data_IF_667927843092
#
_entry.id   IF_667927843092
#
_cell.length_a   1.000
_cell.length_b   1.000
_cell.length_c   1.000
_cell.angle_alpha   90.00
_cell.angle_beta   90.00
_cell.angle_gamma   90.00
#
_symmetry.space_group_name_H-M   'P 1'
#
loop_
_entity.id
_entity.type
_entity.pdbx_description
1 polymer ?
#
# COMPACT_ATOMS: atom_id res chain seq x y z
N UNK A 1 -5.51 -9.13 18.39
CA UNK A 1 -6.38 -9.62 17.52
C UNK A 1 -7.26 -8.19 17.23
N UNK A 2 -6.70 -7.93 16.15
CA UNK A 2 -7.16 -6.79 15.01
C UNK A 2 -8.66 -6.87 15.38
N UNK A 3 -9.46 -5.74 15.60
CA UNK A 3 -11.02 -5.49 15.23
C UNK A 3 -10.91 -4.84 13.66
N UNK A 4 -11.18 -5.18 12.96
CA UNK A 4 -11.28 -4.09 11.68
C UNK A 4 -12.89 -3.98 11.96
N UNK A 5 -13.57 -3.38 12.09
CA UNK A 5 -15.10 -2.41 11.84
C UNK A 5 -15.25 -1.60 10.21
N UNK A 6 -15.78 -2.44 9.21
CA UNK A 6 -15.98 -1.52 8.03
C UNK A 6 -17.36 -0.87 8.49
N UNK A 7 -17.98 0.01 8.45
CA UNK A 7 -18.92 0.67 8.60
C UNK A 7 -19.54 1.10 6.58
N UNK A 8 -20.32 0.11 6.04
CA UNK A 8 -20.91 0.39 5.03
C UNK A 8 -22.14 1.12 5.00
N UNK A 9 -22.15 2.74 4.88
CA UNK A 9 -23.13 3.26 4.83
C UNK A 9 -24.20 2.69 3.13
N UNK A 10 -25.49 2.05 4.13
CA UNK A 10 -26.53 1.90 3.04
C UNK A 10 -27.13 3.30 2.69
N UNK A 11 -26.96 3.47 1.22
CA UNK A 11 -27.09 4.48 0.54
C UNK A 11 -28.70 4.13 0.61
N UNK A 12 -29.26 4.56 1.20
CA UNK A 12 -31.16 4.21 0.87
C UNK A 12 -31.20 5.77 -0.19
N UNK A 13 -31.46 4.94 -1.67
CA UNK A 13 -31.80 5.98 -2.88
C UNK A 13 -32.53 4.77 -3.93
N UNK A 14 -33.77 5.12 -3.68
CA UNK A 14 -34.96 4.64 -4.91
C UNK A 14 -33.73 4.12 -6.25
N UNK A 15 -33.61 3.03 -6.43
CA UNK A 15 -32.88 3.19 -8.15
C UNK A 15 -34.09 2.82 -9.07
N UNK A 16 -34.08 3.96 -10.14
CA UNK A 16 -34.56 3.90 -10.95
C UNK A 16 -33.89 2.99 -12.26
N UNK A 17 -33.84 1.93 -12.71
CA UNK A 17 -33.21 1.01 -13.85
C UNK A 17 -33.46 2.28 -14.69
N UNK A 18 -32.35 2.70 -14.99
CA UNK A 18 -31.38 3.23 -16.49
C UNK A 18 -30.67 1.79 -16.34
N UNK A 19 -30.48 1.69 -17.88
CA UNK A 19 -30.01 0.41 -18.79
C UNK A 19 -28.35 1.31 -19.00
N UNK A 20 -27.42 0.78 -17.82
CA UNK A 20 -26.17 0.91 -18.15
C UNK A 20 -25.37 0.24 -18.91
N UNK A 21 -24.77 0.25 -20.02
CA UNK A 21 -23.86 -0.57 -20.69
C UNK A 21 -22.86 -0.74 -19.70
N UNK A 22 -22.76 -1.08 -18.78
CA UNK A 22 -21.46 -1.77 -17.77
C UNK A 22 -20.45 -1.91 -18.42
N UNK A 23 -19.81 -0.77 -18.77
CA UNK A 23 -18.02 -1.84 -19.07
C UNK A 23 -17.61 -2.19 -17.90
N UNK A 24 -17.03 -3.41 -17.40
CA UNK A 24 -16.45 -4.20 -16.48
C UNK A 24 -15.13 -3.39 -16.43
N UNK A 25 -15.39 -2.70 -15.32
CA UNK A 25 -13.87 -1.85 -14.83
C UNK A 25 -13.06 -2.89 -14.32
N UNK A 26 -11.82 -3.01 -15.08
CA UNK A 26 -10.81 -4.36 -14.76
C UNK A 26 -10.32 -3.23 -13.53
N UNK A 27 -10.56 -4.38 -12.11
CA UNK A 27 -10.17 -3.61 -10.91
C UNK A 27 -8.68 -4.35 -11.10
N UNK A 28 -7.49 -3.11 -11.05
CA UNK A 28 -5.93 -3.60 -10.76
C UNK A 28 -5.49 -3.32 -9.50
N UNK A 29 -4.75 -4.44 -8.92
CA UNK A 29 -4.26 -4.47 -7.91
C UNK A 29 -2.49 -4.74 -7.90
N UNK A 30 -1.65 -4.05 -7.33
CA UNK A 30 -0.44 -3.78 -8.16
C UNK A 30 0.45 -4.12 -6.76
N UNK A 31 1.44 -5.28 -6.30
CA UNK A 31 1.95 -5.35 -4.87
C UNK A 31 3.20 -5.38 -5.08
N UNK A 32 4.08 -4.64 -4.57
CA UNK A 32 5.09 -4.76 -4.25
C UNK A 32 5.96 -4.73 -2.86
N UNK A 33 6.83 -5.09 -2.72
CA UNK A 33 7.50 -5.37 -1.47
C UNK A 33 8.78 -4.56 -1.32
N UNK A 34 8.95 -3.68 -0.18
CA UNK A 34 9.95 -3.02 0.49
C UNK A 34 10.83 -4.00 1.74
N UNK A 35 12.45 -3.86 1.26
CA UNK A 35 13.16 -4.59 2.20
C UNK A 35 13.75 -3.26 3.12
N UNK A 36 14.07 -3.17 4.15
CA UNK A 36 14.39 -2.28 5.14
C UNK A 36 15.08 -3.02 6.36
N UNK A 37 16.59 -2.12 6.34
CA UNK A 37 17.23 -2.41 8.05
C UNK A 37 17.13 -1.70 9.21
N UNK A 38 16.35 -0.28 8.90
CA UNK A 38 16.21 0.38 9.72
C UNK A 38 14.76 1.76 9.46
N UNK A 39 14.21 2.36 10.32
CA UNK A 39 13.39 2.88 10.02
C UNK A 39 13.59 4.49 9.12
N UNK A 40 15.18 4.58 9.13
CA UNK A 40 15.73 5.51 8.57
C UNK A 40 15.46 4.98 6.95
N UNK A 41 15.76 3.99 6.69
CA UNK A 41 16.00 3.63 5.32
C UNK A 41 14.77 3.34 5.02
N UNK A 42 13.78 2.85 5.75
CA UNK A 42 12.42 2.70 5.63
C UNK A 42 11.86 4.18 4.75
N UNK A 43 11.97 5.25 5.54
CA UNK A 43 11.56 6.77 5.24
C UNK A 43 12.51 7.27 4.05
N UNK A 44 13.79 7.07 3.59
CA UNK A 44 14.53 7.40 2.71
C UNK A 44 13.91 7.03 1.12
N UNK A 45 12.87 5.22 1.33
CA UNK A 45 12.39 5.11 0.24
C UNK A 45 11.16 5.77 0.23
N UNK A 46 10.41 5.95 1.22
CA UNK A 46 8.81 6.35 1.23
C UNK A 46 8.47 7.50 0.97
N UNK A 47 9.70 8.70 1.63
CA UNK A 47 9.16 9.65 1.53
C UNK A 47 8.90 10.44 -0.25
N UNK A 48 10.27 10.35 -0.57
CA UNK A 48 9.95 10.56 -2.51
C UNK A 48 8.86 10.14 -2.75
N UNK A 49 8.40 9.00 -2.70
CA UNK A 49 7.02 8.46 -3.07
C UNK A 49 6.09 9.05 -2.58
N UNK A 50 6.09 9.10 -1.23
CA UNK A 50 4.86 10.08 -0.42
C UNK A 50 4.65 11.24 -1.00
N UNK A 51 5.65 12.23 -1.30
CA UNK A 51 5.52 13.37 -2.15
C UNK A 51 4.93 13.14 -3.09
N UNK A 52 5.20 12.29 -4.33
CA UNK A 52 4.87 12.59 -5.27
C UNK A 52 3.64 11.87 -5.43
N UNK A 53 3.29 10.95 -4.50
CA UNK A 53 1.73 10.64 -4.29
C UNK A 53 0.44 11.68 -3.95
N UNK A 54 1.38 12.62 -3.35
CA UNK A 54 0.44 13.51 -2.69
C UNK A 54 0.12 14.79 -3.58
N UNK A 55 1.65 15.08 -4.45
CA UNK A 55 1.41 15.83 -5.63
C UNK A 55 0.30 15.59 -7.08
N UNK A 56 0.23 14.24 -7.31
CA UNK A 56 -0.67 13.96 -8.28
C UNK A 56 -1.58 13.84 -7.35
N UNK A 57 -2.10 13.93 -6.40
CA UNK A 57 -3.61 14.07 -5.16
C UNK A 57 -3.97 12.84 -5.18
N UNK A 58 -3.17 11.37 -5.04
CA UNK A 58 -3.60 10.80 -5.29
C UNK A 58 -3.87 10.17 -3.11
N UNK A 59 -4.43 9.31 -2.97
CA UNK A 59 -4.94 8.66 -1.56
C UNK A 59 -3.52 7.96 -0.94
N UNK A 60 -2.81 8.55 0.38
CA UNK A 60 -2.27 7.40 0.77
C UNK A 60 -2.37 7.24 2.62
N UNK A 61 -2.44 5.67 2.74
CA UNK A 61 -2.66 5.38 3.77
C UNK A 61 -1.55 4.56 4.11
N UNK A 62 -1.06 4.32 5.55
CA UNK A 62 -0.26 3.25 6.01
C UNK A 62 -0.56 3.06 7.41
N UNK A 63 -0.48 1.78 7.22
CA UNK A 63 -0.71 0.79 8.48
C UNK A 63 0.87 0.27 8.52
N UNK A 64 1.00 0.69 10.13
CA UNK A 64 2.13 0.09 10.64
C UNK A 64 1.74 -0.21 12.39
N UNK A 65 2.66 -1.34 12.44
CA UNK A 65 2.93 -1.77 13.81
C UNK A 65 3.95 -1.33 14.87
N UNK A 66 4.80 -0.23 14.05
CA UNK A 66 5.52 0.63 14.50
C UNK A 66 4.77 2.44 14.59
N UNK A 67 5.17 3.38 15.17
CA UNK A 67 4.66 4.75 15.38
C UNK A 67 5.84 5.48 14.28
N UNK A 68 5.37 5.06 13.29
CA UNK A 68 6.57 5.69 11.94
C UNK A 68 5.91 6.91 11.94
N UNK A 69 4.53 7.28 11.84
CA UNK A 69 4.02 8.61 11.60
C UNK A 69 4.69 10.00 12.16
N UNK A 70 5.33 9.35 13.56
CA UNK A 70 6.33 10.81 14.05
C UNK A 70 7.61 11.03 14.03
N UNK A 71 8.09 9.53 13.16
CA UNK A 71 10.01 9.39 12.66
C UNK A 71 9.35 10.53 11.60
N UNK A 72 8.25 9.75 10.52
CA UNK A 72 8.57 10.75 9.24
C UNK A 72 7.97 12.11 9.19
N UNK A 73 7.31 12.68 10.02
CA UNK A 73 6.69 14.33 10.76
C UNK A 73 8.09 14.52 11.05
N UNK A 74 8.92 14.27 11.63
CA UNK A 74 9.93 15.04 12.41
C UNK A 74 11.11 15.48 11.56
N UNK A 75 10.90 13.51 10.63
CA UNK A 75 11.47 13.93 9.44
C UNK A 75 11.89 14.99 8.21
N UNK A 76 10.60 15.09 7.80
CA UNK A 76 10.06 16.33 6.87
C UNK A 76 10.48 17.33 7.66
N UNK A 77 10.34 17.85 9.07
CA UNK A 77 10.34 18.99 9.35
C UNK A 77 12.12 19.46 9.65
N UNK A 78 13.15 18.61 10.11
CA UNK A 78 14.46 18.42 10.19
C UNK A 78 14.80 19.07 9.07
N UNK A 79 14.68 17.86 7.83
CA UNK A 79 14.86 18.62 6.45
C UNK A 79 14.33 19.79 5.62
N UNK A 80 13.51 20.63 6.64
CA UNK A 80 13.11 21.75 6.07
C UNK A 80 12.07 20.98 4.65
N UNK A 81 11.73 19.46 4.18
CA UNK A 81 10.99 19.17 3.56
C UNK A 81 9.39 19.99 2.86
N UNK A 82 9.29 20.77 1.50
CA UNK A 82 8.25 21.46 0.95
C UNK A 82 7.47 20.33 0.36
N UNK A 83 6.62 20.55 0.98
CA UNK A 83 5.12 19.53 -0.46
C UNK A 83 4.19 20.49 -0.76
N UNK A 84 4.29 20.24 -1.89
CA UNK A 84 3.53 21.09 -3.11
C UNK A 84 1.20 21.55 -3.06
N UNK A 85 1.31 20.61 -2.07
CA UNK A 85 0.04 20.83 -1.28
C UNK A 85 0.27 21.62 0.26
N UNK A 86 -0.52 22.36 0.52
CA UNK A 86 -0.97 22.91 1.82
C UNK A 86 -0.84 22.10 3.19
N UNK A 87 -1.22 20.93 2.88
CA UNK A 87 -1.27 19.72 4.42
C UNK A 87 0.23 19.20 4.48
N UNK A 88 0.97 19.23 3.06
CA UNK A 88 1.95 18.15 3.18
C UNK A 88 1.74 16.61 3.70
N UNK A 89 2.53 16.13 4.32
CA UNK A 89 2.45 14.67 5.21
C UNK A 89 1.08 14.98 6.05
N UNK A 90 0.57 15.67 6.22
CA UNK A 90 -0.48 15.23 7.73
C UNK A 90 -1.46 15.25 6.47
N UNK A 91 -1.68 14.74 5.34
CA UNK A 91 -2.51 14.45 4.48
C UNK A 91 -2.43 13.10 4.16
N UNK A 92 -1.57 12.28 4.86
CA UNK A 92 -0.99 10.92 4.77
C UNK A 92 -1.98 10.59 5.67
N UNK A 93 -2.86 9.20 5.55
CA UNK A 93 -3.68 8.98 6.85
C UNK A 93 -2.69 7.68 7.49
N UNK A 94 -2.78 7.78 8.53
CA UNK A 94 -1.62 7.00 9.86
C UNK A 94 -2.59 6.03 10.56
N UNK A 95 -2.65 4.72 10.10
CA UNK A 95 -2.90 3.57 11.06
C UNK A 95 -1.82 3.03 12.34
N UNK A 96 -2.29 1.94 13.28
CA UNK A 96 -1.36 1.97 14.24
C UNK A 96 -2.46 0.35 14.28
N UNK A 97 -2.08 -0.71 14.84
CA UNK A 97 -2.66 -1.86 15.11
C UNK A 97 -4.09 -2.15 15.33
N UNK A 98 -4.59 -1.11 15.61
CA UNK A 98 -6.51 -0.79 16.13
C UNK A 98 -6.49 0.09 14.98
N UNK A 99 -7.45 0.22 14.07
CA UNK A 99 -7.53 0.98 13.06
C UNK A 99 -9.08 0.63 11.90
N UNK A 100 -10.03 1.22 11.70
CA UNK A 100 -11.39 1.01 11.22
C UNK A 100 -10.65 1.75 9.73
N UNK A 101 -10.43 1.64 8.59
CA UNK A 101 -10.74 1.79 7.31
C UNK A 101 -12.01 2.13 6.78
N UNK A 102 -12.89 3.52 6.33
CA UNK A 102 -13.52 3.89 5.78
C UNK A 102 -12.84 4.15 4.76
N UNK A 103 -13.17 3.38 3.89
CA UNK A 103 -12.47 3.66 2.48
C UNK A 103 -13.61 4.00 1.57
N UNK A 104 -14.00 5.41 0.99
CA UNK A 104 -15.33 5.96 -0.02
C UNK A 104 -14.49 5.23 -1.57
N UNK A 105 -15.32 4.83 -1.97
CA UNK A 105 -14.88 4.84 -3.57
C UNK A 105 -13.91 5.80 -4.05
N UNK A 106 -12.84 5.59 -4.97
CA UNK A 106 -11.99 6.81 -5.49
C UNK A 106 -12.08 6.21 -6.90
N UNK A 107 -12.14 7.74 -7.49
CA UNK A 107 -11.85 7.23 -9.02
C UNK A 107 -10.12 7.78 -9.24
N UNK A 108 -9.43 7.89 -8.38
CA UNK A 108 -7.91 7.47 -8.37
C UNK A 108 -6.96 6.98 -7.72
N UNK A 109 -6.10 6.38 -8.03
CA UNK A 109 -5.00 4.82 -7.42
C UNK A 109 -5.17 5.51 -5.82
N UNK A 110 -5.41 4.32 -4.87
CA UNK A 110 -4.82 4.06 -3.57
C UNK A 110 -3.91 3.62 -3.19
N UNK A 111 -3.22 4.30 -2.73
CA UNK A 111 -1.90 3.93 -2.12
C UNK A 111 -1.96 3.36 -0.52
N UNK A 112 -1.61 1.88 -0.06
CA UNK A 112 -1.70 1.39 1.00
C UNK A 112 -0.15 1.03 1.00
N UNK A 113 0.47 1.50 2.13
CA UNK A 113 1.63 0.96 3.02
C UNK A 113 1.35 0.52 4.18
N UNK A 114 2.39 -0.92 4.30
CA UNK A 114 1.77 -1.93 5.25
C UNK A 114 3.78 -2.20 6.17
N UNK A 115 3.56 -2.19 7.45
CA UNK A 115 4.90 -2.01 7.69
C UNK A 115 4.49 -2.44 8.87
N UNK A 116 5.27 -4.03 9.41
CA UNK A 116 5.28 -4.92 10.44
C UNK A 116 6.24 -6.23 10.19
N UNK A 117 5.70 -6.93 11.23
CA UNK A 117 5.93 -8.54 11.08
C UNK A 117 5.15 -8.97 9.79
N UNK A 118 5.52 -10.47 9.33
CA UNK A 118 5.36 -10.99 7.87
C UNK A 118 3.67 -11.53 8.16
N UNK A 119 4.12 -11.92 9.28
CA UNK A 119 2.49 -12.60 9.84
C UNK A 119 1.33 -11.18 10.20
N UNK A 120 1.47 -9.92 10.34
CA UNK A 120 0.53 -8.77 10.40
C UNK A 120 0.44 -8.60 8.85
N UNK A 121 1.60 -8.52 8.05
CA UNK A 121 1.30 -8.12 7.05
C UNK A 121 0.40 -8.65 6.01
N UNK A 122 0.30 -10.31 6.39
CA UNK A 122 -0.48 -11.11 5.58
C UNK A 122 -1.91 -10.93 6.10
N UNK A 123 -2.09 -10.89 7.48
CA UNK A 123 -3.53 -10.87 8.01
C UNK A 123 -4.00 -9.29 7.04
N UNK A 124 -3.27 -8.18 7.04
CA UNK A 124 -4.15 -6.91 6.42
C UNK A 124 -4.00 -7.47 4.73
N UNK A 125 -3.25 -7.80 4.03
CA UNK A 125 -3.27 -8.33 3.09
C UNK A 125 -4.42 -8.89 2.45
N UNK A 126 -4.47 -9.86 3.02
CA UNK A 126 -5.71 -10.82 3.34
C UNK A 126 -7.09 -9.98 3.33
N UNK A 127 -7.20 -9.41 4.22
CA UNK A 127 -8.27 -8.55 4.62
C UNK A 127 -8.94 -7.35 3.51
N UNK A 128 -7.59 -6.58 3.13
CA UNK A 128 -7.71 -5.61 2.11
C UNK A 128 -7.90 -6.07 0.58
N UNK A 129 -7.70 -7.21 0.08
CA UNK A 129 -8.04 -7.89 -1.17
C UNK A 129 -9.28 -8.62 -0.62
N UNK A 130 -10.05 -8.95 -0.11
CA UNK A 130 -11.00 -10.03 0.73
C UNK A 130 -11.94 -8.63 0.39
N UNK A 131 -11.91 -7.48 1.05
CA UNK A 131 -13.22 -6.29 1.14
C UNK A 131 -12.79 -5.19 0.58
N UNK A 132 -11.90 -4.85 -0.14
CA UNK A 132 -11.70 -3.49 -0.88
C UNK A 132 -11.51 -4.06 -2.25
N UNK A 133 -10.58 -4.98 -2.27
CA UNK A 133 -9.85 -4.93 -3.79
C UNK A 133 -10.83 -5.20 -5.11
N UNK A 134 -12.48 -4.81 -4.55
CA UNK A 134 -13.12 -5.03 -6.32
C UNK A 134 -13.38 -3.71 -5.99
N UNK A 135 -13.30 -2.34 -4.97
CA UNK A 135 -13.79 -1.14 -5.21
C UNK A 135 -12.94 0.00 -5.54
N UNK A 136 -11.89 -0.09 -5.85
CA UNK A 136 -11.38 0.75 -5.94
C UNK A 136 -10.67 0.82 -7.98
N UNK A 137 -10.55 1.32 -8.86
CA UNK A 137 -9.77 1.54 -10.35
C UNK A 137 -8.82 0.75 -10.14
N UNK A 138 -7.97 1.27 -9.31
CA UNK A 138 -6.53 0.31 -9.00
C UNK A 138 -6.12 1.04 -7.22
N UNK A 139 -5.89 -0.23 -6.79
CA UNK A 139 -5.10 -0.30 -5.83
C UNK A 139 -3.72 -0.73 -6.11
N UNK A 140 -2.71 0.06 -5.09
CA UNK A 140 -1.02 -0.56 -5.19
C UNK A 140 -1.42 -0.32 -3.17
N UNK A 141 -0.58 -1.59 -3.16
CA UNK A 141 -0.02 -2.44 -1.82
C UNK A 141 1.49 -2.35 -2.07
N UNK A 142 2.03 -1.79 -0.74
CA UNK A 142 3.55 -1.55 -0.70
C UNK A 142 3.99 -2.33 0.50
N UNK A 143 3.95 -3.47 0.75
CA UNK A 143 4.74 -4.35 2.10
C UNK A 143 5.83 -4.30 2.79
N UNK A 144 5.99 -3.97 3.19
CA UNK A 144 7.52 -2.88 4.20
C UNK A 144 7.82 -3.99 5.08
N UNK A 145 8.96 -5.01 4.74
CA UNK A 145 9.88 -5.95 5.51
C UNK A 145 11.22 -5.64 6.18
N UNK A 146 11.31 -6.11 7.62
CA UNK A 146 12.79 -5.57 8.03
C UNK A 146 13.85 -7.18 7.66
N UNK A 147 14.44 -6.62 7.08
CA UNK A 147 15.58 -7.62 6.69
C UNK A 147 15.91 -8.82 7.51
N UNK A 148 16.05 -8.19 8.51
CA UNK A 148 16.49 -9.14 10.07
C UNK A 148 15.40 -10.92 10.36
N UNK A 149 14.73 -10.11 9.92
CA UNK A 149 12.83 -11.41 9.89
C UNK A 149 13.06 -12.35 8.65
N UNK A 150 13.50 -11.72 7.60
CA UNK A 150 13.29 -12.16 6.17
C UNK A 150 13.73 -12.97 5.63
N UNK A 151 15.54 -13.54 6.10
CA UNK A 151 16.29 -13.90 5.36
C UNK A 151 16.34 -15.46 5.31
N UNK A 152 15.59 -16.14 5.30
CA UNK A 152 15.18 -17.47 4.57
C UNK A 152 14.00 -17.54 3.90
N UNK A 153 12.79 -16.44 3.66
CA UNK A 153 11.65 -16.29 3.39
C UNK A 153 12.01 -15.00 1.68
N UNK A 154 12.92 -14.76 1.70
CA UNK A 154 13.27 -13.57 0.61
C UNK A 154 12.41 -14.03 -0.66
N UNK A 155 12.58 -15.14 -1.12
CA UNK A 155 11.97 -15.51 -2.40
C UNK A 155 10.64 -15.86 -2.57
N UNK A 156 9.95 -16.17 -1.34
CA UNK A 156 8.54 -16.10 -0.93
C UNK A 156 7.71 -14.92 -1.07
N UNK A 157 8.49 -13.79 -0.36
CA UNK A 157 8.02 -12.51 -0.70
C UNK A 157 8.13 -12.21 -2.01
N UNK A 158 9.14 -12.16 -2.52
CA UNK A 158 9.10 -11.99 -3.99
C UNK A 158 8.15 -12.21 -5.18
N UNK A 159 7.75 -13.94 -4.64
CA UNK A 159 6.31 -14.43 -5.58
C UNK A 159 5.46 -13.79 -5.20
N UNK A 160 5.13 -13.72 -4.08
CA UNK A 160 3.85 -12.91 -3.84
C UNK A 160 3.32 -11.23 -4.33
N UNK A 161 4.63 -10.64 -4.78
CA UNK A 161 4.61 -9.68 -5.57
C UNK A 161 5.05 -8.89 -6.70
N UNK A 162 4.53 -8.40 -7.10
CA UNK A 162 4.67 -7.81 -8.61
C UNK A 162 5.96 -7.13 -8.73
N UNK A 163 6.03 -5.83 -8.10
CA UNK A 163 7.81 -4.82 -7.59
C UNK A 163 8.21 -5.18 -6.59
N UNK A 164 9.51 -5.10 -6.53
CA UNK A 164 10.34 -4.21 -5.57
C UNK A 164 10.23 -2.71 -5.56
N UNK A 165 10.03 -2.67 -3.99
CA UNK A 165 9.95 -1.04 -3.95
C UNK A 165 11.36 -0.60 -3.18
N UNK A 166 11.92 0.57 -3.86
CA UNK A 166 13.06 0.81 -3.15
C UNK A 166 13.13 2.49 -3.19
N UNK A 167 14.22 3.27 -3.38
CA UNK A 167 14.62 5.25 -3.26
C UNK A 167 14.39 5.37 -4.23
N UNK A 168 14.29 4.27 -5.60
CA UNK A 168 14.24 4.56 -6.77
C UNK A 168 12.54 4.45 -7.44
N UNK A 169 11.54 3.85 -6.48
CA UNK A 169 10.16 3.77 -6.63
C UNK A 169 9.85 2.10 -7.11
N UNK A 170 8.91 1.81 -8.27
CA UNK A 170 8.48 0.23 -8.32
C UNK A 170 9.84 -0.33 -9.10
N UNK A 171 10.22 -0.95 -8.72
CA UNK A 171 11.39 -1.74 -9.88
C UNK A 171 11.15 -2.85 -10.10
N UNK A 172 11.29 -3.72 -11.49
CA UNK A 172 10.77 -5.43 -12.07
C UNK A 172 11.86 -5.92 -10.66
N UNK A 173 11.51 -7.34 -10.25
CA UNK A 173 11.88 -7.98 -9.33
C UNK A 173 13.61 -8.72 -10.14
N UNK A 174 13.71 -8.98 -11.31
CA UNK A 174 14.79 -9.26 -11.79
C UNK A 174 15.99 -7.86 -11.54
N UNK A 175 15.39 -7.03 -11.72
CA UNK A 175 16.58 -5.74 -12.12
C UNK A 175 17.13 -5.63 -10.50
N UNK A 176 16.08 -5.79 -9.35
CA UNK A 176 16.66 -5.50 -7.97
C UNK A 176 17.43 -6.61 -7.76
N UNK A 177 17.11 -7.92 -7.90
CA UNK A 177 17.68 -9.08 -7.36
C UNK A 177 17.68 -10.15 -9.04
N UNK A 178 19.08 -10.08 -9.26
CA UNK A 178 19.28 -10.40 -10.62
C UNK A 178 19.60 -12.18 -10.91
N UNK A 179 19.24 -12.67 -9.80
CA UNK A 179 19.48 -14.31 -9.77
C UNK A 179 17.87 -15.06 -9.57
N UNK A 180 16.72 -13.73 -9.47
CA UNK A 180 15.20 -14.23 -8.82
C UNK A 180 15.29 -14.39 -10.49
N UNK A 181 14.35 -15.75 -10.63
CA UNK A 181 13.80 -16.61 -11.50
C UNK A 181 11.98 -16.56 -11.36
N UNK A 182 11.22 -15.83 -11.89
CA UNK A 182 10.07 -15.69 -11.44
C UNK A 182 9.06 -16.93 -11.97
N UNK A 183 8.86 -17.60 -11.11
CA UNK A 183 7.90 -19.17 -11.00
C UNK A 183 6.67 -19.04 -12.26
N UNK A 184 6.93 -20.17 -13.13
CA UNK A 184 6.23 -20.02 -14.35
C UNK A 184 4.75 -20.04 -13.40
N UNK A 185 3.73 -18.54 -14.10
CA UNK A 185 2.24 -18.99 -13.36
C UNK A 185 1.91 -20.21 -14.87
N UNK A 186 1.42 -20.99 -13.90
CA UNK A 186 0.80 -22.51 -15.13
C UNK A 186 -0.70 -22.16 -14.60
N UNK A 187 -1.17 -20.79 -16.00
CA UNK A 187 -2.42 -20.69 -16.23
C UNK A 187 -3.59 -21.94 -16.16
N UNK A 188 -4.28 -22.48 -15.04
CA UNK A 188 -5.08 -23.33 -15.34
C UNK A 188 -6.31 -22.87 -16.10
N UNK A 189 -6.27 -22.70 -17.10
CA UNK A 189 -7.21 -23.50 -18.55
C UNK A 189 -8.50 -23.84 -17.67
#
# INVERSE_FOLDING_TARGET
>A
MVFILLTQLEKNGNIKSEDNEGGNKMHKVIKACNFYVSEWHLFAALLPYVREELKNKNKILVISQDKLESGMKNLVKKLNLHFENERGIDEVKWFNEEFVIEIKEADKPVNIVIQGTMEFIKEINSYLLEKIGSTFAELRIINCYEVYNTNTMLYNILDEHDYVFNTAGMNPKNEVFPGYIEPVKILNC
#
